data_IF_398493674832
#
_entry.id   IF_398493674832
#
_cell.length_a   1.000
_cell.length_b   1.000
_cell.length_c   1.000
_cell.angle_alpha   90.00
_cell.angle_beta   90.00
_cell.angle_gamma   90.00
#
_symmetry.space_group_name_H-M   'P 1'
#
loop_
_entity.id
_entity.type
_entity.pdbx_description
1 polymer ?
#
# COMPACT_ATOMS: atom_id res chain seq x y z
N UNK A 1 30.38 0.21 17.26
CA UNK A 1 28.93 -0.46 17.62
C UNK A 1 27.67 0.52 17.35
N UNK A 2 28.10 1.49 18.36
CA UNK A 2 27.19 2.85 18.20
C UNK A 2 26.98 3.57 16.75
N UNK A 3 27.51 3.32 16.05
CA UNK A 3 27.63 4.18 14.32
C UNK A 3 26.54 3.03 13.30
N UNK A 4 27.00 1.94 13.83
CA UNK A 4 25.80 0.86 12.73
C UNK A 4 24.54 1.03 13.48
N UNK A 5 23.95 0.85 14.83
CA UNK A 5 22.62 0.98 15.49
C UNK A 5 22.02 2.26 14.89
N UNK A 6 22.85 3.46 14.61
CA UNK A 6 22.14 4.82 14.38
C UNK A 6 21.89 4.68 12.96
N UNK A 7 22.72 3.96 12.52
CA UNK A 7 22.59 4.02 10.51
C UNK A 7 21.55 2.72 10.35
N UNK A 8 21.14 1.84 11.22
CA UNK A 8 20.13 1.21 11.35
C UNK A 8 18.71 1.40 11.29
N UNK A 9 19.03 2.59 12.24
CA UNK A 9 17.97 2.85 12.82
C UNK A 9 17.49 4.19 11.84
N UNK A 10 18.20 5.07 10.77
CA UNK A 10 17.46 5.67 9.98
C UNK A 10 17.52 4.63 8.87
N UNK A 11 17.59 3.79 8.65
CA UNK A 11 17.47 3.26 7.15
C UNK A 11 15.79 2.76 7.59
N UNK A 12 15.84 2.11 8.93
CA UNK A 12 14.51 1.60 9.26
C UNK A 12 13.59 3.09 8.89
N UNK A 13 13.89 3.88 9.39
CA UNK A 13 13.00 5.33 9.66
C UNK A 13 12.53 5.45 8.13
N UNK A 14 13.47 5.69 6.97
CA UNK A 14 13.27 5.49 6.04
C UNK A 14 12.55 4.52 5.10
N UNK A 15 12.46 2.99 5.43
CA UNK A 15 11.41 2.36 5.03
C UNK A 15 10.14 2.47 5.88
N UNK A 16 9.89 2.87 6.93
CA UNK A 16 8.57 3.30 7.73
C UNK A 16 7.96 4.27 7.15
N UNK A 17 8.82 5.34 6.41
CA UNK A 17 8.01 6.28 5.53
C UNK A 17 7.88 6.26 4.35
N UNK A 18 8.94 5.00 3.49
CA UNK A 18 8.25 4.92 1.88
C UNK A 18 6.58 3.86 2.10
N UNK A 19 6.97 3.34 3.37
CA UNK A 19 5.34 2.39 3.43
C UNK A 19 4.29 3.39 3.69
N UNK A 20 4.43 4.29 4.81
CA UNK A 20 3.28 5.35 5.05
C UNK A 20 3.42 6.02 4.25
N UNK A 21 3.36 6.56 3.23
CA UNK A 21 3.27 6.97 1.92
C UNK A 21 2.55 6.08 0.92
N UNK A 22 3.30 5.11 0.94
CA UNK A 22 2.42 4.11 -0.49
C UNK A 22 1.36 3.73 0.60
N UNK A 23 1.09 3.42 2.05
CA UNK A 23 -0.32 3.28 2.78
C UNK A 23 -1.49 4.13 2.36
N UNK A 24 -0.57 6.24 2.40
CA UNK A 24 -1.95 6.92 2.35
C UNK A 24 -2.18 6.95 1.10
N UNK A 25 -1.64 6.38 -0.12
CA UNK A 25 -1.87 6.36 -1.37
C UNK A 25 -3.02 5.51 -1.51
N UNK A 26 -2.64 4.06 -1.24
CA UNK A 26 -3.99 2.91 -0.94
C UNK A 26 -5.30 3.79 -0.02
N UNK A 27 -5.02 4.44 0.62
CA UNK A 27 -6.21 4.51 1.70
C UNK A 27 -6.81 6.10 0.90
N UNK A 28 -6.12 6.41 -0.23
CA UNK A 28 -7.13 7.99 -0.67
C UNK A 28 -7.89 7.22 -1.74
N UNK A 29 -7.53 5.69 -2.21
CA UNK A 29 -8.00 5.00 -3.44
C UNK A 29 -9.32 4.28 -2.88
N UNK A 30 -9.05 3.56 -2.07
CA UNK A 30 -10.02 2.86 -0.71
C UNK A 30 -11.49 3.81 -0.66
N UNK A 31 -10.63 4.85 -0.44
CA UNK A 31 -11.70 6.17 0.11
C UNK A 31 -12.86 6.22 -1.73
N UNK A 32 -11.93 6.49 -2.46
CA UNK A 32 -12.55 7.10 -3.99
C UNK A 32 -13.20 5.69 -4.11
N UNK A 33 -12.78 4.03 -4.19
CA UNK A 33 -13.86 2.90 -4.19
C UNK A 33 -15.02 2.96 -3.40
N UNK A 34 -15.02 3.55 -1.94
CA UNK A 34 -16.62 3.40 -1.04
C UNK A 34 -16.87 4.09 -2.05
N UNK A 35 -16.62 5.27 -2.18
CA UNK A 35 -17.83 6.65 -3.04
C UNK A 35 -18.59 5.81 -4.03
N UNK A 36 -17.70 5.56 -5.10
CA UNK A 36 -17.85 4.97 -6.32
C UNK A 36 -19.02 3.49 -5.90
N UNK A 37 -18.78 2.59 -4.83
CA UNK A 37 -19.62 1.57 -4.49
C UNK A 37 -21.20 2.36 -3.77
N UNK A 38 -21.14 3.39 -3.09
CA UNK A 38 -22.04 4.31 -2.76
C UNK A 38 -23.00 4.60 -3.67
N UNK A 39 -22.70 5.03 -5.02
CA UNK A 39 -23.22 5.62 -6.10
C UNK A 39 -23.69 4.81 -6.93
N UNK A 40 -22.62 2.90 -6.44
CA UNK A 40 -23.46 2.23 -8.07
C UNK A 40 -25.06 1.45 -7.01
N UNK A 41 -25.05 1.64 -5.33
CA UNK A 41 -26.08 1.39 -4.93
C UNK A 41 -27.35 2.50 -5.18
N UNK A 42 -27.29 3.64 -5.81
CA UNK A 42 -28.13 4.06 -6.09
C UNK A 42 -29.28 3.96 -6.87
N UNK A 43 -30.56 3.69 -6.77
CA UNK A 43 -31.85 3.19 -7.62
C UNK A 43 -32.20 3.85 -8.57
N UNK A 44 -31.91 5.23 -8.90
CA UNK A 44 -31.53 5.69 -10.19
C UNK A 44 -30.45 5.72 -11.66
N UNK A 45 -29.81 4.40 -11.06
CA UNK A 45 -28.70 4.18 -12.02
C UNK A 45 -28.64 3.28 -12.86
N UNK A 46 -28.67 3.13 -13.94
CA UNK A 46 -28.90 2.21 -15.37
C UNK A 46 -27.76 0.89 -15.26
N UNK A 47 -28.11 -0.47 -15.89
CA UNK A 47 -26.63 -1.17 -15.68
C UNK A 47 -25.77 -0.78 -16.63
N UNK A 48 -25.66 -0.20 -17.68
CA UNK A 48 -24.36 0.58 -18.22
C UNK A 48 -23.74 1.97 -17.53
N UNK A 49 -24.49 2.46 -16.64
CA UNK A 49 -23.45 3.30 -15.48
C UNK A 49 -23.25 2.43 -14.61
N UNK A 50 -23.63 1.39 -13.82
CA UNK A 50 -23.32 0.61 -12.71
C UNK A 50 -21.64 -0.19 -13.47
N UNK A 51 -21.89 -0.66 -14.88
CA UNK A 51 -20.74 -1.21 -15.72
C UNK A 51 -19.22 -0.29 -15.67
N UNK A 52 -19.43 1.52 -15.75
CA UNK A 52 -19.05 2.16 -15.75
C UNK A 52 -18.22 2.46 -14.41
N UNK A 53 -18.74 2.51 -13.37
CA UNK A 53 -18.40 2.51 -12.08
C UNK A 53 -17.29 1.20 -11.40
N UNK A 54 -17.85 0.04 -12.25
CA UNK A 54 -17.48 -1.13 -11.58
C UNK A 54 -15.85 -1.12 -12.48
N UNK A 55 -15.40 -0.63 -13.91
CA UNK A 55 -14.44 -0.65 -14.40
C UNK A 55 -13.79 0.66 -13.65
N UNK A 56 -14.33 1.46 -13.22
CA UNK A 56 -13.14 2.74 -12.39
C UNK A 56 -12.86 1.69 -11.30
N UNK A 57 -13.84 1.01 -10.45
CA UNK A 57 -13.32 0.37 -8.99
C UNK A 57 -12.27 -0.41 -9.63
N UNK A 58 -12.10 -1.68 -10.75
CA UNK A 58 -11.47 -2.28 -11.02
C UNK A 58 -10.01 -2.03 -11.72
N UNK A 59 -10.38 -0.55 -12.11
CA UNK A 59 -8.99 0.24 -12.36
C UNK A 59 -7.99 0.05 -10.87
N UNK A 60 -8.95 0.97 -9.85
CA UNK A 60 -8.44 1.07 -8.68
C UNK A 60 -7.91 0.37 -7.69
N UNK A 61 -8.43 -0.99 -8.04
CA UNK A 61 -7.96 -2.07 -7.36
C UNK A 61 -6.93 -2.26 -8.40
N UNK A 62 -6.71 -1.75 -9.43
CA UNK A 62 -5.11 -2.63 -9.74
C UNK A 62 -4.07 -1.68 -9.65
N UNK A 63 -4.92 -0.15 -9.50
CA UNK A 63 -3.72 0.40 -8.90
C UNK A 63 -3.03 0.46 -7.78
N UNK A 64 -3.72 -0.20 -6.55
CA UNK A 64 -3.57 -0.24 -5.38
C UNK A 64 -2.75 -1.40 -5.79
N UNK A 65 -2.81 -2.56 -6.13
CA UNK A 65 -1.96 -3.80 -6.43
C UNK A 65 -0.34 -3.21 -7.00
N UNK A 66 -0.56 -1.98 -7.74
CA UNK A 66 0.60 -1.45 -8.33
C UNK A 66 1.26 -0.43 -7.17
N UNK A 67 0.88 -0.14 -6.02
CA UNK A 67 1.47 0.65 -5.26
C UNK A 67 1.75 -0.31 -4.06
N UNK A 68 1.81 -0.99 -3.77
CA UNK A 68 1.69 -2.54 -2.89
C UNK A 68 2.85 -3.35 -3.47
N UNK A 69 2.59 -3.14 -4.63
CA UNK A 69 4.41 -3.90 -5.19
C UNK A 69 4.95 -3.23 -5.55
N UNK A 70 5.20 -1.71 -5.84
CA UNK A 70 6.04 -0.49 -5.84
C UNK A 70 6.75 -0.98 -4.53
N UNK A 71 6.50 -0.68 -3.53
CA UNK A 71 6.71 -0.46 -2.04
C UNK A 71 8.32 -1.28 -1.66
N UNK A 72 9.20 -0.87 -2.17
CA UNK A 72 10.52 -1.77 -2.19
C UNK A 72 11.35 -1.18 -1.30
N UNK A 73 12.03 -2.15 -0.53
CA UNK A 73 13.22 -1.49 0.27
C UNK A 73 14.41 -2.76 0.38
N UNK A 74 15.83 -1.87 0.04
CA UNK A 74 17.10 -3.03 -0.52
C UNK A 74 16.50 -4.59 -1.30
N UNK A 75 15.68 -4.01 -2.63
CA UNK A 75 15.10 -5.07 -3.02
C UNK A 75 13.67 -6.27 -2.87
N UNK A 76 13.92 -5.68 -1.60
CA UNK A 76 12.39 -6.65 -1.18
C UNK A 76 11.30 -5.76 -0.88
N UNK A 77 9.96 -6.25 -1.19
CA UNK A 77 8.65 -5.83 -1.26
C UNK A 77 8.02 -5.77 0.11
N UNK A 78 7.74 -4.54 0.38
CA UNK A 78 7.18 -4.33 2.13
C UNK A 78 5.99 -4.15 2.10
N UNK A 79 5.10 -4.32 0.91
CA UNK A 79 3.44 -4.03 1.47
C UNK A 79 2.84 -4.96 0.84
N UNK A 80 3.23 -6.16 -0.05
CA UNK A 80 2.62 -7.18 -1.20
C UNK A 80 2.15 -7.92 0.15
N UNK A 81 2.09 -8.14 0.98
CA UNK A 81 1.60 -9.68 2.16
C UNK A 81 2.41 -10.58 2.32
N UNK A 82 3.48 -10.72 1.65
CA UNK A 82 4.58 -12.02 1.69
C UNK A 82 5.13 -11.51 2.41
N UNK A 83 5.97 -10.30 2.87
CA UNK A 83 6.81 -9.92 4.05
C UNK A 83 5.84 -10.14 5.82
N UNK A 84 5.75 -11.01 6.48
CA UNK A 84 5.91 -11.32 7.65
C UNK A 84 7.07 -10.22 8.46
N UNK A 85 6.79 -9.20 8.53
CA UNK A 85 7.38 -7.81 9.26
C UNK A 85 8.66 -8.21 9.55
N UNK A 86 9.41 -7.39 9.29
CA UNK A 86 11.51 -6.74 9.13
C UNK A 86 11.59 -7.59 10.58
N UNK A 87 10.71 -7.88 11.67
CA UNK A 87 11.93 -8.47 12.87
C UNK A 87 12.84 -9.61 12.59
N UNK A 88 13.09 -10.44 11.70
CA UNK A 88 13.94 -11.08 11.36
C UNK A 88 15.43 -10.24 11.03
N UNK A 89 15.35 -9.34 10.32
CA UNK A 89 16.57 -8.77 9.69
C UNK A 89 17.15 -7.73 10.87
N UNK A 90 16.50 -6.83 11.21
CA UNK A 90 16.89 -6.11 12.49
C UNK A 90 17.28 -6.51 13.60
N UNK A 91 17.20 -7.84 14.03
CA UNK A 91 17.65 -8.70 15.31
C UNK A 91 18.98 -9.51 14.91
N UNK A 92 19.23 -9.69 13.40
CA UNK A 92 20.56 -10.32 13.29
C UNK A 92 22.10 -9.25 12.42
N UNK A 93 21.75 -8.04 12.86
CA UNK A 93 22.95 -7.25 12.39
C UNK A 93 23.39 -7.07 13.76
N UNK A 94 22.59 -7.28 15.28
CA UNK A 94 23.41 -7.39 16.14
C UNK A 94 24.09 -7.70 16.69
N UNK A 95 24.59 -9.15 16.55
CA UNK A 95 25.57 -9.90 16.78
C UNK A 95 26.81 -9.88 16.39
#
# INVERSE_FOLDING_TARGET
>A
MLNGASKNAGEVTSILQTAAAAVNEIDAKLDRMAALAEEALGLRISDSERAVLHNEFATLRGEIDAVAGAATFAGAKILDGTNTFFAASIGSNIQ
#
